data_IF_231712137806
#
_entry.id   IF_231712137806
#
_cell.length_a   1.000
_cell.length_b   1.000
_cell.length_c   1.000
_cell.angle_alpha   90.00
_cell.angle_beta   90.00
_cell.angle_gamma   90.00
#
_symmetry.space_group_name_H-M   'P 1'
#
loop_
_entity.id
_entity.type
_entity.pdbx_description
1 polymer ?
#
# COMPACT_ATOMS: atom_id res chain seq x y z
N UNK A 1 -3.63 -7.28 -23.44
CA UNK A 1 -4.80 -6.70 -23.18
C UNK A 1 -4.91 -5.26 -22.15
N UNK A 2 -4.67 -4.41 -22.31
CA UNK A 2 -4.29 -3.37 -21.22
C UNK A 2 -5.55 -3.85 -20.05
N UNK A 3 -5.79 -4.25 -19.45
CA UNK A 3 -6.47 -4.01 -17.99
C UNK A 3 -6.64 -2.99 -17.10
N UNK A 4 -7.69 -2.14 -17.07
CA UNK A 4 -7.65 -0.93 -16.06
C UNK A 4 -7.21 -1.13 -14.48
N UNK A 5 -6.52 -0.89 -14.29
CA UNK A 5 -6.01 -0.65 -12.23
C UNK A 5 -7.05 0.29 -11.59
N UNK A 6 -8.17 -0.34 -11.18
CA UNK A 6 -8.46 0.64 -10.16
C UNK A 6 -7.90 0.72 -8.39
N UNK A 7 -7.41 1.57 -8.30
CA UNK A 7 -7.16 2.05 -6.79
C UNK A 7 -7.96 2.77 -5.74
N UNK A 8 -8.40 1.88 -5.06
CA UNK A 8 -9.12 2.05 -3.64
C UNK A 8 -8.77 2.52 -2.72
N UNK A 9 -8.43 3.37 -2.32
CA UNK A 9 -7.83 4.44 -1.24
C UNK A 9 -9.00 4.25 0.29
N UNK A 10 -8.40 3.62 1.58
CA UNK A 10 -8.71 3.89 3.06
C UNK A 10 -8.18 5.69 2.89
N UNK A 11 -9.40 5.89 3.91
CA UNK A 11 -9.05 7.08 4.36
C UNK A 11 -7.79 7.25 5.18
N UNK A 12 -7.71 6.34 6.13
CA UNK A 12 -6.55 5.94 6.52
C UNK A 12 -5.47 6.24 5.87
N UNK A 13 -5.31 5.94 4.66
CA UNK A 13 -4.34 6.19 3.76
C UNK A 13 -3.89 7.45 3.06
N UNK A 14 -5.03 7.91 2.56
CA UNK A 14 -5.40 8.95 1.77
C UNK A 14 -5.00 10.23 3.03
N UNK A 15 -5.10 10.23 4.12
CA UNK A 15 -4.86 11.27 5.06
C UNK A 15 -2.90 10.98 5.48
N UNK A 16 -2.46 9.63 5.52
CA UNK A 16 -1.25 9.30 5.76
C UNK A 16 -0.60 9.70 4.67
N UNK A 17 -0.65 9.48 3.32
CA UNK A 17 0.44 9.30 2.14
C UNK A 17 0.39 11.13 2.03
N UNK A 18 -0.59 11.87 2.02
CA UNK A 18 -0.79 13.21 1.96
C UNK A 18 0.25 13.90 2.83
N UNK A 19 0.69 13.55 3.82
CA UNK A 19 1.78 14.43 4.56
C UNK A 19 3.09 13.74 4.39
N UNK A 20 3.34 12.67 3.35
CA UNK A 20 4.71 11.70 3.84
C UNK A 20 5.27 12.19 2.12
N UNK A 21 4.14 12.55 1.09
CA UNK A 21 4.16 12.30 -0.79
C UNK A 21 3.68 13.20 -0.93
N UNK A 22 4.14 13.54 -2.70
CA UNK A 22 3.55 14.45 -3.32
C UNK A 22 2.51 13.53 -4.18
N UNK A 23 1.84 14.05 -5.01
CA UNK A 23 0.79 13.41 -5.78
C UNK A 23 1.70 12.95 -6.83
N UNK A 24 2.49 13.58 -7.30
CA UNK A 24 3.69 13.13 -8.11
C UNK A 24 4.87 11.72 -7.93
N UNK A 25 4.86 11.41 -6.63
CA UNK A 25 5.34 10.05 -6.24
C UNK A 25 4.33 8.83 -5.63
N UNK A 26 3.30 9.17 -5.78
CA UNK A 26 2.19 8.52 -5.55
C UNK A 26 1.62 7.96 -7.00
N UNK A 27 1.90 8.52 -8.14
CA UNK A 27 1.39 8.57 -9.30
C UNK A 27 2.65 7.28 -10.06
N UNK A 28 3.80 7.57 -9.40
CA UNK A 28 4.99 6.63 -9.63
C UNK A 28 4.41 5.39 -9.39
N UNK A 29 4.09 4.97 -7.66
CA UNK A 29 3.86 3.88 -7.22
C UNK A 29 2.74 3.13 -7.75
N UNK A 30 1.77 3.65 -8.32
CA UNK A 30 0.85 3.32 -8.89
C UNK A 30 0.84 2.99 -10.36
N UNK A 31 1.87 2.84 -10.98
CA UNK A 31 2.93 2.87 -12.41
C UNK A 31 3.26 1.71 -11.80
N UNK A 32 4.34 1.76 -10.99
CA UNK A 32 4.80 0.33 -10.60
C UNK A 32 3.55 -0.51 -10.30
N UNK A 33 3.12 -0.40 -9.43
CA UNK A 33 1.74 -1.30 -9.67
C UNK A 33 0.89 -2.13 -10.46
N UNK A 34 0.45 -1.24 -11.36
CA UNK A 34 0.15 -1.36 -12.65
C UNK A 34 1.03 -2.47 -13.77
N UNK A 35 2.27 -2.51 -13.76
CA UNK A 35 3.11 -3.28 -13.95
C UNK A 35 3.56 -4.76 -13.59
N UNK A 36 3.38 -4.52 -12.09
CA UNK A 36 3.57 -5.59 -11.17
C UNK A 36 2.42 -5.54 -10.19
N UNK A 37 1.28 -5.75 -10.44
CA UNK A 37 0.48 -5.81 -9.42
C UNK A 37 1.04 -6.40 -7.89
N UNK A 38 1.72 -7.99 -8.11
CA UNK A 38 2.07 -8.74 -6.94
C UNK A 38 3.48 -8.15 -6.06
N UNK A 39 4.17 -6.98 -6.55
CA UNK A 39 5.55 -6.16 -6.09
C UNK A 39 5.34 -6.16 -4.36
N UNK A 40 6.62 -6.13 -4.01
CA UNK A 40 6.51 -6.17 -2.58
C UNK A 40 6.53 -7.16 -2.12
N UNK A 41 6.83 -7.01 -0.61
CA UNK A 41 6.84 -8.26 0.41
C UNK A 41 5.10 -8.58 0.94
N UNK A 42 4.80 -9.81 1.37
CA UNK A 42 4.13 -10.58 1.67
C UNK A 42 3.83 -10.37 3.26
N UNK A 43 3.32 -9.85 3.25
CA UNK A 43 2.88 -9.84 4.91
C UNK A 43 2.60 -10.99 5.06
N UNK A 44 3.41 -11.91 6.45
CA UNK A 44 2.51 -13.49 6.70
C UNK A 44 1.41 -13.20 7.93
N UNK A 45 0.81 -13.71 8.29
CA UNK A 45 -0.87 -13.86 9.09
C UNK A 45 -1.52 -12.82 8.78
N UNK A 46 -1.78 -12.02 7.77
CA UNK A 46 -2.47 -10.57 7.12
C UNK A 46 -3.86 -11.02 6.33
N UNK A 47 -3.48 -12.19 6.13
CA UNK A 47 -4.45 -12.34 4.99
C UNK A 47 -4.51 -12.08 3.01
N UNK A 48 -3.15 -11.61 3.21
CA UNK A 48 -3.08 -11.45 1.60
C UNK A 48 -2.30 -9.96 1.40
N UNK A 49 -1.74 -9.13 2.25
CA UNK A 49 -1.17 -7.95 2.36
C UNK A 49 0.35 -7.71 1.73
N UNK A 50 0.27 -7.12 1.08
CA UNK A 50 1.90 -6.52 0.56
C UNK A 50 2.60 -5.71 0.63
N UNK A 51 3.58 -5.35 1.53
CA UNK A 51 4.63 -3.95 1.65
C UNK A 51 5.46 -3.43 0.49
N UNK A 52 5.31 -2.71 -0.25
CA UNK A 52 5.75 -1.91 -1.38
C UNK A 52 6.46 -0.98 -0.31
N UNK A 53 7.91 -0.67 -1.04
CA UNK A 53 8.74 0.12 -0.82
C UNK A 53 8.58 1.60 -1.96
N UNK A 54 8.32 3.06 -1.23
CA UNK A 54 8.05 4.03 -2.21
C UNK A 54 8.94 5.11 -1.89
N UNK A 55 9.64 5.56 -2.67
CA UNK A 55 10.80 6.26 -3.25
C UNK A 55 9.77 7.32 -3.07
N UNK A 56 10.16 8.35 -2.15
CA UNK A 56 9.50 9.75 -1.80
C UNK A 56 10.54 11.32 -1.86
N UNK A 57 10.37 12.10 -2.69
CA UNK A 57 11.34 13.56 -2.75
C UNK A 57 10.69 14.78 -3.08
N UNK A 58 11.63 15.54 -2.36
CA UNK A 58 11.62 16.56 -2.97
C UNK A 58 12.91 17.04 -2.43
N UNK A 59 13.64 18.05 -3.05
CA UNK A 59 15.49 18.36 -3.20
C UNK A 59 15.82 18.26 -2.02
N UNK A 60 16.51 17.25 -1.66
CA UNK A 60 17.83 17.33 -0.87
C UNK A 60 18.27 16.21 0.42
N UNK A 61 16.89 15.68 0.85
CA UNK A 61 16.74 14.55 1.49
C UNK A 61 15.85 13.04 0.59
N UNK A 62 16.78 11.97 0.44
CA UNK A 62 16.20 10.94 0.20
C UNK A 62 14.86 10.12 1.08
N UNK A 63 13.96 10.72 1.23
CA UNK A 63 13.15 10.19 1.79
C UNK A 63 12.43 8.58 1.38
N UNK A 64 11.59 7.75 2.24
CA UNK A 64 11.11 6.99 1.60
C UNK A 64 10.23 6.28 2.28
N UNK A 65 8.72 5.86 1.87
CA UNK A 65 7.84 5.59 2.33
C UNK A 65 7.72 4.12 2.23
N UNK A 66 7.30 3.53 3.14
CA UNK A 66 6.21 1.96 3.22
C UNK A 66 4.75 2.15 3.07
N UNK A 67 4.41 1.50 1.77
CA UNK A 67 3.09 1.50 1.77
C UNK A 67 2.16 -0.08 1.83
N UNK A 68 1.49 -0.11 2.73
CA UNK A 68 0.97 -1.81 2.97
C UNK A 68 -0.66 -1.73 1.84
N UNK A 69 -0.87 -2.68 0.94
CA UNK A 69 -1.47 -2.42 0.22
C UNK A 69 -2.44 -3.83 0.12
N UNK A 70 -3.28 -4.55 -0.50
CA UNK A 70 -4.25 -5.52 -0.86
C UNK A 70 -4.48 -5.61 -2.46
N UNK A 71 -3.72 -6.33 -3.04
CA UNK A 71 -4.39 -6.99 -4.48
C UNK A 71 -5.79 -8.03 -4.30
N UNK A 72 -6.77 -6.87 -4.64
CA UNK A 72 -8.37 -8.07 -4.16
C UNK A 72 -8.43 -9.12 -5.71
N UNK A 73 -8.08 -8.43 -6.17
CA UNK A 73 -7.96 -8.77 -7.96
C UNK A 73 -7.21 -8.95 -9.03
N UNK A 74 -6.42 -8.89 -9.92
CA UNK A 74 -5.78 -8.86 -11.02
C UNK A 74 -5.79 -6.65 -11.29
N UNK A 75 -6.76 -6.74 -11.04
CA UNK A 75 -7.40 -5.16 -11.66
C UNK A 75 -7.68 -4.30 -10.27
N UNK A 76 -7.70 -4.81 -9.24
CA UNK A 76 -8.41 -3.91 -7.97
C UNK A 76 -7.41 -3.95 -7.18
N UNK A 77 -6.76 -3.05 -6.44
CA UNK A 77 -5.45 -2.74 -5.68
C UNK A 77 -6.21 -1.39 -4.46
N UNK A 78 -6.25 -2.20 -3.52
CA UNK A 78 -6.65 -1.39 -2.19
C UNK A 78 -5.38 -1.13 -1.51
N UNK A 79 -5.11 0.46 -1.43
CA UNK A 79 -4.08 0.92 -0.75
C UNK A 79 -4.64 1.30 0.73
N UNK A 80 -4.40 0.70 1.85
CA UNK A 80 -4.69 0.47 3.46
C UNK A 80 -3.92 1.51 4.09
N UNK A 81 -2.72 1.33 3.61
CA UNK A 81 -1.86 2.55 5.13
C UNK A 81 -0.65 3.03 4.55
N UNK A 82 0.16 3.91 4.74
CA UNK A 82 1.89 4.69 4.33
C UNK A 82 2.17 5.23 5.37
N UNK A 83 3.12 4.73 6.18
CA UNK A 83 4.16 5.50 6.92
C UNK A 83 5.87 5.77 5.86
N UNK A 84 5.97 6.73 7.19
CA UNK A 84 8.20 6.87 6.59
C UNK A 84 9.18 5.81 6.82
N UNK A 85 9.57 5.63 6.08
CA UNK A 85 10.71 4.82 6.55
C UNK A 85 11.18 4.45 7.90
N UNK A 86 11.35 5.45 8.64
CA UNK A 86 12.07 5.28 9.75
C UNK A 86 10.79 5.21 10.81
N UNK A 87 9.52 5.03 10.81
CA UNK A 87 8.63 5.22 11.90
C UNK A 87 7.79 3.29 12.50
N UNK A 88 8.61 2.70 11.47
CA UNK A 88 8.25 1.15 11.93
C UNK A 88 9.14 0.18 10.57
N UNK A 89 9.53 -0.85 11.73
CA UNK A 89 10.15 -1.69 10.92
C UNK A 89 9.45 -3.00 10.81
N UNK A 90 8.35 -3.53 11.81
CA UNK A 90 7.44 -4.54 11.70
C UNK A 90 5.94 -4.22 12.18
N UNK A 91 5.00 -4.49 12.02
CA UNK A 91 4.18 -4.74 12.28
C UNK A 91 4.17 -6.22 13.43
N UNK A 92 3.22 -5.64 15.07
CA UNK A 92 2.82 -6.63 15.27
C UNK A 92 1.88 -7.05 15.51
N UNK A 93 1.89 -8.61 16.05
CA UNK A 93 1.04 -10.27 15.92
C UNK A 93 -0.24 -9.65 16.14
N UNK A 94 -0.80 -8.29 17.22
CA UNK A 94 -2.31 -7.87 17.17
C UNK A 94 -2.40 -6.94 15.71
N UNK A 95 -1.71 -6.03 15.24
CA UNK A 95 -1.98 -5.32 13.92
C UNK A 95 -2.22 -6.31 13.15
N UNK A 96 -1.46 -7.27 13.10
CA UNK A 96 -1.64 -8.40 11.69
C UNK A 96 -3.50 -8.97 12.04
N UNK A 97 -3.54 -9.33 13.03
CA UNK A 97 -4.75 -10.15 13.70
C UNK A 97 -5.67 -8.98 12.84
N UNK A 98 -5.75 -7.68 13.32
CA UNK A 98 -6.74 -6.45 13.03
C UNK A 98 -6.66 -6.19 11.42
N UNK A 99 -5.58 -6.19 10.71
CA UNK A 99 -5.61 -6.18 9.27
C UNK A 99 -6.16 -7.40 8.31
N UNK A 100 -6.14 -8.25 8.97
CA UNK A 100 -6.94 -9.74 8.50
C UNK A 100 -8.02 -9.44 8.57
N UNK A 101 -8.82 -9.27 9.75
CA UNK A 101 -10.05 -9.32 9.33
C UNK A 101 -10.38 -8.13 9.01
N UNK A 102 -9.49 -6.73 8.74
CA UNK A 102 -9.79 -5.57 7.15
C UNK A 102 -9.88 -6.85 6.02
N UNK A 103 -8.90 -7.35 5.52
CA UNK A 103 -9.05 -8.15 4.47
C UNK A 103 -9.55 -9.26 4.16
N UNK A 104 -10.53 -9.67 4.86
CA UNK A 104 -11.29 -10.87 4.74
C UNK A 104 -12.52 -9.76 4.51
N UNK A 105 -12.78 -8.69 4.93
CA UNK A 105 -14.33 -7.61 4.39
C UNK A 105 -13.77 -7.05 3.11
N UNK A 106 -12.54 -6.93 2.81
CA UNK A 106 -12.50 -6.48 1.02
C UNK A 106 -12.33 -7.41 0.27
N UNK A 107 -12.42 -8.68 0.36
CA UNK A 107 -12.42 -9.88 0.00
C UNK A 107 -13.96 -9.88 -0.52
N UNK A 108 -15.01 -9.67 0.20
CA UNK A 108 -16.08 -10.05 0.45
C UNK A 108 -17.11 -8.89 -0.82
N UNK A 109 -16.37 -7.33 -0.66
CA UNK A 109 -17.04 -6.17 -1.57
C UNK A 109 -16.46 -6.45 -2.95
N UNK A 110 -15.52 -7.43 -3.66
CA UNK A 110 -14.86 -7.32 -4.84
C UNK A 110 -15.02 -8.94 -5.78
#
# INVERSE_FOLDING_TARGET
>A
MNHATEFIETPMFTRQIKQIATDDDLKELQRELIETPDKGDLIQNTGGLRKIRMATGTQGKSGGARVIYFLATKEIIWLIMAYPKNVKDSLSDAEKAELKKLTRLLKDEV
#
